data_IF_043517792368
#
_entry.id   IF_043517792368
#
_cell.length_a   1.000
_cell.length_b   1.000
_cell.length_c   1.000
_cell.angle_alpha   90.00
_cell.angle_beta   90.00
_cell.angle_gamma   90.00
#
_symmetry.space_group_name_H-M   'P 1'
#
loop_
_entity.id
_entity.type
_entity.pdbx_description
1 polymer ?
#
# COMPACT_ATOMS: atom_id res chain seq x y z
N UNK A 1 -0.32 -0.61 -23.16
CA UNK A 1 -0.17 -1.77 -23.36
C UNK A 1 -0.34 -2.98 -22.59
N UNK A 2 -1.61 -3.52 -22.29
CA UNK A 2 -2.22 -3.70 -21.07
C UNK A 2 -2.19 -5.72 -21.85
N UNK A 3 -1.54 -6.35 -21.85
CA UNK A 3 -1.53 -8.03 -22.24
C UNK A 3 -1.70 -8.81 -21.69
N UNK A 4 -1.92 -10.10 -21.54
CA UNK A 4 -1.79 -11.04 -20.91
C UNK A 4 -1.32 -11.59 -19.88
N UNK A 5 0.55 -11.29 -20.72
CA UNK A 5 1.71 -11.77 -19.60
C UNK A 5 1.78 -10.10 -18.54
N UNK A 6 1.38 -9.15 -18.87
CA UNK A 6 1.16 -8.33 -17.85
C UNK A 6 -0.08 -8.51 -16.76
N UNK A 7 -1.04 -9.12 -17.25
CA UNK A 7 -1.84 -9.41 -16.51
C UNK A 7 -1.52 -11.04 -15.50
N UNK A 8 -0.89 -12.07 -16.01
CA UNK A 8 -0.27 -13.33 -15.62
C UNK A 8 0.78 -12.55 -14.02
N UNK A 9 1.60 -11.14 -14.75
CA UNK A 9 2.82 -10.52 -13.44
C UNK A 9 1.89 -10.42 -12.42
N UNK A 10 0.78 -9.52 -12.53
CA UNK A 10 -0.08 -9.12 -11.68
C UNK A 10 -0.50 -10.14 -10.80
N UNK A 11 -1.19 -11.05 -11.73
CA UNK A 11 -1.91 -12.34 -10.92
C UNK A 11 -0.81 -13.15 -9.81
N UNK A 12 0.10 -13.51 -10.46
CA UNK A 12 1.35 -13.89 -9.53
C UNK A 12 1.97 -12.92 -8.51
N UNK A 13 2.37 -11.86 -8.88
CA UNK A 13 2.22 -11.20 -7.52
C UNK A 13 1.25 -11.04 -6.40
N UNK A 14 -0.31 -10.91 -6.78
CA UNK A 14 -1.06 -11.24 -5.97
C UNK A 14 -1.21 -12.55 -5.22
N UNK A 15 -0.82 -13.48 -5.87
CA UNK A 15 -0.87 -14.91 -4.93
C UNK A 15 0.76 -15.35 -4.65
N UNK A 16 1.71 -14.59 -4.79
CA UNK A 16 2.87 -14.79 -4.16
C UNK A 16 3.76 -15.88 -5.14
N UNK A 17 3.27 -15.79 -5.98
CA UNK A 17 3.62 -17.03 -6.89
C UNK A 17 5.73 -16.42 -7.58
N UNK A 18 6.71 -16.72 -6.61
CA UNK A 18 7.93 -16.04 -6.39
C UNK A 18 8.36 -16.98 -8.03
N UNK A 19 8.42 -18.26 -8.02
CA UNK A 19 9.18 -18.93 -9.27
C UNK A 19 8.73 -18.02 -10.70
N UNK A 20 7.16 -18.15 -10.62
CA UNK A 20 6.75 -17.45 -11.70
C UNK A 20 7.67 -15.64 -11.71
N UNK A 21 7.73 -15.48 -10.74
CA UNK A 21 8.28 -13.97 -11.56
C UNK A 21 9.64 -13.60 -11.32
N UNK A 22 10.48 -14.46 -11.12
CA UNK A 22 11.45 -15.13 -11.00
C UNK A 22 12.01 -15.15 -12.42
N UNK A 23 10.97 -15.71 -13.20
CA UNK A 23 11.31 -16.46 -14.41
C UNK A 23 10.96 -15.17 -15.50
N UNK A 24 9.74 -14.78 -15.10
CA UNK A 24 9.48 -13.17 -15.98
C UNK A 24 10.23 -12.12 -15.80
N UNK A 25 11.20 -12.39 -14.59
CA UNK A 25 12.71 -11.00 -14.55
C UNK A 25 13.76 -11.42 -15.35
N UNK A 26 14.03 -12.75 -15.83
CA UNK A 26 14.90 -13.23 -16.79
C UNK A 26 14.30 -12.78 -17.98
N UNK A 27 13.04 -13.04 -18.50
CA UNK A 27 12.34 -13.15 -19.69
C UNK A 27 11.97 -12.13 -19.81
N UNK A 28 11.15 -10.87 -19.05
CA UNK A 28 10.80 -9.82 -19.60
C UNK A 28 10.78 -8.77 -18.28
N UNK A 29 12.44 -8.35 -17.92
CA UNK A 29 12.34 -7.46 -17.01
C UNK A 29 11.44 -5.87 -16.66
N UNK A 30 11.44 -5.52 -18.04
CA UNK A 30 10.76 -3.80 -18.30
C UNK A 30 9.61 -4.01 -17.78
N UNK A 31 8.76 -5.29 -17.69
CA UNK A 31 7.39 -5.37 -17.54
C UNK A 31 7.10 -5.14 -15.93
N UNK A 32 8.18 -5.00 -14.92
CA UNK A 32 7.49 -5.26 -13.55
C UNK A 32 7.30 -2.94 -13.74
N UNK A 33 7.78 -2.24 -14.30
CA UNK A 33 7.38 -0.94 -13.90
C UNK A 33 5.82 -0.79 -15.06
N UNK A 34 5.34 -2.04 -15.32
CA UNK A 34 3.87 -1.95 -15.87
C UNK A 34 3.02 -1.38 -14.99
N UNK A 35 1.96 -0.72 -15.27
CA UNK A 35 0.84 -0.49 -14.44
C UNK A 35 -0.46 -0.57 -14.92
N UNK A 36 -1.43 -1.01 -14.22
CA UNK A 36 -2.68 -1.49 -14.87
C UNK A 36 -3.23 -0.28 -15.41
N UNK A 37 -4.67 -0.32 -15.85
CA UNK A 37 -6.11 0.61 -16.37
C UNK A 37 -6.04 1.59 -15.10
N UNK A 38 -5.81 1.12 -13.28
CA UNK A 38 -6.12 2.02 -12.21
C UNK A 38 -5.18 2.90 -12.13
N UNK A 39 -3.58 2.47 -12.61
CA UNK A 39 -2.53 2.84 -12.22
C UNK A 39 -1.74 2.23 -11.08
N UNK A 40 -2.40 0.92 -10.65
CA UNK A 40 -1.17 0.02 -10.00
C UNK A 40 -0.48 -0.91 -10.37
N UNK A 41 0.60 -0.55 -9.80
CA UNK A 41 1.92 -0.98 -9.99
C UNK A 41 1.65 -2.29 -9.56
N UNK A 42 2.96 -3.35 -9.57
CA UNK A 42 3.06 -4.32 -9.13
C UNK A 42 3.30 -5.06 -7.51
N UNK A 43 3.50 -3.55 -7.11
CA UNK A 43 3.62 -3.59 -5.55
C UNK A 43 2.17 -3.37 -5.03
N UNK A 44 1.30 -2.64 -5.56
CA UNK A 44 -0.12 -2.43 -5.29
C UNK A 44 -0.72 -3.86 -4.99
N UNK A 45 -0.52 -4.35 -6.01
CA UNK A 45 -1.47 -5.99 -6.42
C UNK A 45 -0.62 -7.14 -5.38
N UNK A 46 0.66 -6.96 -5.45
CA UNK A 46 1.92 -7.53 -3.91
C UNK A 46 0.82 -7.75 -2.59
N UNK A 47 0.75 -5.97 -2.41
CA UNK A 47 -0.19 -5.82 -0.97
C UNK A 47 -1.38 -6.21 -0.79
N UNK A 48 -2.29 -6.21 -2.05
CA UNK A 48 -3.82 -6.66 -1.49
C UNK A 48 -3.76 -8.22 -1.80
N UNK A 49 -2.81 -9.07 -1.94
CA UNK A 49 -2.47 -10.54 -1.88
C UNK A 49 -2.01 -10.60 -0.32
N UNK A 50 -0.91 -9.77 0.23
CA UNK A 50 -0.67 -10.00 1.63
C UNK A 50 1.10 -10.61 1.48
N UNK A 51 1.43 -10.45 0.14
CA UNK A 51 2.33 -11.51 -0.05
C UNK A 51 4.01 -10.76 0.29
N UNK A 52 4.23 -10.63 1.08
CA UNK A 52 5.64 -9.87 1.80
C UNK A 52 6.27 -10.66 1.02
N UNK A 53 7.06 -11.62 0.72
CA UNK A 53 7.99 -12.47 -0.28
C UNK A 53 8.38 -11.51 -1.51
N UNK A 54 6.77 -11.23 -2.08
CA UNK A 54 7.26 -10.68 -3.39
C UNK A 54 7.70 -9.38 -3.10
N UNK A 55 7.04 -8.30 -2.23
CA UNK A 55 7.66 -6.96 -1.52
C UNK A 55 9.08 -6.89 -1.38
N UNK A 56 9.61 -8.08 -0.75
CA UNK A 56 11.01 -7.75 -0.43
C UNK A 56 11.80 -8.06 -1.62
N UNK A 57 11.30 -9.50 -2.84
CA UNK A 57 12.12 -9.42 -4.21
C UNK A 57 11.99 -8.01 -5.06
N UNK A 58 10.87 -7.38 -4.86
CA UNK A 58 10.59 -6.35 -5.83
C UNK A 58 11.32 -5.12 -5.16
N UNK A 59 11.77 -5.14 -3.89
CA UNK A 59 12.64 -4.16 -3.28
C UNK A 59 14.18 -4.29 -3.91
N UNK A 60 14.29 -5.05 -3.83
CA UNK A 60 15.95 -5.79 -4.29
C UNK A 60 16.03 -5.90 -5.72
N UNK A 61 15.05 -5.92 -6.61
CA UNK A 61 15.28 -5.71 -8.02
C UNK A 61 15.05 -4.38 -8.68
N UNK A 62 13.74 -4.23 -8.15
CA UNK A 62 12.92 -3.24 -8.46
C UNK A 62 12.17 -1.91 -7.84
N UNK A 63 13.20 -1.32 -6.58
CA UNK A 63 12.35 0.04 -5.69
C UNK A 63 11.77 0.73 -6.35
N UNK A 64 11.57 0.80 -7.80
CA UNK A 64 11.23 2.18 -8.00
C UNK A 64 9.19 1.61 -7.79
N UNK A 65 9.04 0.47 -8.22
CA UNK A 65 7.88 0.36 -7.80
C UNK A 65 7.30 0.15 -6.79
N UNK A 66 7.50 0.26 -5.68
CA UNK A 66 6.93 0.35 -4.19
C UNK A 66 7.01 2.22 -3.80
N UNK A 67 6.99 3.10 -4.95
CA UNK A 67 6.74 4.66 -4.39
C UNK A 67 5.52 5.30 -5.71
N UNK A 68 5.24 4.15 -6.75
CA UNK A 68 4.23 4.26 -7.84
C UNK A 68 2.87 4.95 -7.27
N UNK A 69 2.44 5.72 -7.22
CA UNK A 69 1.03 6.07 -7.40
C UNK A 69 0.14 5.53 -8.46
N UNK A 70 -1.26 5.23 -7.85
CA UNK A 70 -2.18 4.68 -8.75
C UNK A 70 -2.96 6.04 -8.83
N UNK A 71 -4.37 5.81 -10.01
CA UNK A 71 -5.14 6.80 -10.20
C UNK A 71 -5.74 7.85 -9.46
N UNK A 72 -5.65 7.28 -7.84
CA UNK A 72 -6.25 7.58 -6.45
C UNK A 72 -5.34 8.33 -5.98
N UNK A 73 -3.98 8.67 -6.37
CA UNK A 73 -2.96 9.07 -6.02
C UNK A 73 -2.26 8.39 -5.18
N UNK A 74 -2.39 7.07 -4.52
CA UNK A 74 -2.17 6.67 -3.65
C UNK A 74 -1.05 5.33 -3.61
N UNK A 75 -0.05 5.81 -3.36
CA UNK A 75 1.69 4.89 -3.16
C UNK A 75 0.91 3.64 -2.44
N UNK A 76 1.85 2.62 -2.24
CA UNK A 76 1.34 0.98 -2.13
C UNK A 76 1.25 0.97 -0.52
N UNK A 77 1.69 1.83 0.19
CA UNK A 77 1.39 2.40 1.42
C UNK A 77 -0.13 2.06 1.85
N UNK A 78 -0.37 3.27 1.12
CA UNK A 78 -1.96 3.87 1.33
C UNK A 78 -2.62 2.13 1.11
N UNK A 79 -2.66 1.51 -0.10
CA UNK A 79 -3.14 0.65 -0.18
C UNK A 79 -3.20 -0.43 0.92
N UNK A 80 -1.63 -0.91 1.63
CA UNK A 80 -1.67 -1.56 2.68
C UNK A 80 -1.97 -1.19 3.90
N UNK A 81 -2.69 -0.09 4.09
CA UNK A 81 -3.65 0.49 5.46
C UNK A 81 -4.92 -0.19 4.87
N UNK A 82 -5.36 0.59 3.69
CA UNK A 82 -6.72 0.12 3.63
C UNK A 82 -6.91 -1.50 3.17
N UNK A 83 -6.10 -2.10 3.19
CA UNK A 83 -6.37 -3.65 2.87
C UNK A 83 -6.19 -4.64 4.34
N UNK A 84 -5.81 -3.62 5.09
CA UNK A 84 -5.25 -4.18 6.30
C UNK A 84 -4.43 -4.99 6.65
N UNK A 85 -2.71 -4.59 5.46
CA UNK A 85 -1.64 -6.12 5.76
C UNK A 85 -0.74 -5.24 6.55
N UNK A 86 -1.05 -5.75 7.63
CA UNK A 86 0.32 -5.09 8.48
C UNK A 86 1.67 -5.19 8.58
N UNK A 87 2.24 -6.48 7.90
CA UNK A 87 3.27 -7.22 7.73
C UNK A 87 3.69 -6.30 6.17
N UNK A 88 3.06 -6.13 4.78
CA UNK A 88 3.08 -5.64 3.94
C UNK A 88 3.62 -3.58 4.34
N UNK A 89 2.39 -3.23 5.14
CA UNK A 89 2.73 -1.81 5.82
C UNK A 89 3.73 -1.61 6.36
N UNK A 90 4.62 -2.64 7.89
CA UNK A 90 5.36 -2.50 8.17
C UNK A 90 6.88 -2.27 7.54
N UNK A 91 6.51 -3.71 6.22
CA UNK A 91 7.63 -3.67 5.60
C UNK A 91 7.95 -1.77 4.52
N UNK A 92 7.08 -1.88 3.70
CA UNK A 92 6.99 -0.53 3.59
C UNK A 92 7.53 0.70 4.18
N UNK A 93 7.04 1.18 5.18
CA UNK A 93 7.11 2.16 5.82
C UNK A 93 8.76 1.91 6.48
N UNK A 94 9.21 0.93 7.00
CA UNK A 94 10.10 0.79 6.81
C UNK A 94 11.75 1.16 5.95
N UNK A 95 11.26 0.43 4.60
CA UNK A 95 12.14 0.80 3.41
C UNK A 95 12.06 1.39 2.91
N UNK A 96 10.52 1.96 1.94
CA UNK A 96 10.57 2.91 0.57
C UNK A 96 9.40 3.64 0.97
N UNK A 97 8.67 4.11 2.26
CA UNK A 97 7.40 4.76 2.10
C UNK A 97 7.69 5.97 3.57
N UNK A 98 7.07 7.07 2.77
CA UNK A 98 6.96 8.29 3.65
C UNK A 98 5.88 8.02 4.40
N UNK A 99 5.64 7.93 5.68
CA UNK A 99 4.44 7.44 6.70
C UNK A 99 3.39 8.79 6.53
N UNK A 100 4.11 9.82 6.16
CA UNK A 100 2.92 10.77 5.81
C UNK A 100 2.67 11.44 4.64
N UNK A 101 2.61 10.65 3.68
CA UNK A 101 2.44 10.79 2.24
C UNK A 101 0.60 11.14 2.14
N UNK A 102 0.40 12.00 1.51
CA UNK A 102 -0.63 12.08 0.90
C UNK A 102 -1.64 11.60 -0.39
N UNK A 103 -2.71 10.92 -0.12
CA UNK A 103 -3.37 10.71 -1.30
C UNK A 103 -3.92 11.86 -2.08
N UNK A 104 -4.97 11.88 -3.36
CA UNK A 104 -5.66 12.52 -4.02
C UNK A 104 -6.48 13.20 -3.45
N UNK A 105 -7.12 12.52 -2.21
CA UNK A 105 -8.25 13.10 -1.00
C UNK A 105 -7.40 13.65 0.22
N UNK A 106 -6.15 14.16 0.10
CA UNK A 106 -5.27 14.39 1.18
C UNK A 106 -5.24 13.59 2.42
N UNK A 107 -5.53 12.57 2.22
CA UNK A 107 -5.49 11.39 3.27
C UNK A 107 -3.84 10.66 3.52
N UNK A 108 -3.68 10.59 4.50
CA UNK A 108 -2.57 9.76 5.16
C UNK A 108 -2.23 8.50 5.04
N UNK A 109 -1.52 7.60 5.41
CA UNK A 109 -1.62 5.86 5.54
C UNK A 109 -2.52 5.61 6.59
N UNK A 110 -1.98 6.85 8.12
CA UNK A 110 -2.99 7.01 9.03
C UNK A 110 -4.48 7.09 9.18
N UNK A 111 -4.62 7.95 8.14
CA UNK A 111 -6.00 8.55 7.84
C UNK A 111 -6.99 7.53 7.22
N UNK A 112 -6.51 6.50 6.18
CA UNK A 112 -6.99 5.55 6.30
C UNK A 112 -7.09 4.09 6.66
N UNK A 113 -5.95 3.93 7.57
CA UNK A 113 -6.00 2.93 8.40
C UNK A 113 -6.76 3.29 9.56
N UNK A 114 -7.34 3.98 10.06
CA UNK A 114 -8.39 5.03 10.77
C UNK A 114 -9.63 4.84 10.67
N UNK A 115 -9.67 5.38 9.10
CA UNK A 115 -11.20 4.80 8.38
C UNK A 115 -11.35 3.55 8.17
N UNK A 116 -10.63 2.74 8.09
CA UNK A 116 -11.10 1.15 8.15
C UNK A 116 -10.88 0.37 9.31
N UNK A 117 -10.34 1.03 10.51
CA UNK A 117 -10.49 0.13 11.69
C UNK A 117 -9.39 -0.88 12.13
N UNK A 118 -8.08 -0.39 11.22
CA UNK A 118 -6.97 -1.20 11.16
C UNK A 118 -6.02 -0.32 12.27
N UNK A 119 -6.78 -1.04 13.45
CA UNK A 119 -5.96 -0.01 14.89
C UNK A 119 -4.43 -0.28 14.53
N UNK A 120 -3.93 -1.47 14.79
CA UNK A 120 -2.62 -2.08 15.09
C UNK A 120 -1.76 -1.38 13.44
N UNK A 121 -2.17 -1.55 12.87
CA UNK A 121 -1.88 -0.48 11.55
C UNK A 121 -1.68 1.03 12.04
N UNK A 122 -2.62 1.54 12.39
CA UNK A 122 -2.47 3.18 13.04
C UNK A 122 -1.54 3.29 14.28
N UNK A 123 -1.77 2.45 15.27
CA UNK A 123 -0.87 2.38 15.91
C UNK A 123 0.80 1.64 15.70
N UNK A 124 1.10 0.84 14.46
CA UNK A 124 2.33 1.05 14.05
C UNK A 124 2.89 2.04 12.98
N UNK A 125 2.23 2.64 12.73
CA UNK A 125 2.16 4.30 12.32
C UNK A 125 2.66 5.21 12.94
N UNK A 126 2.04 5.66 14.13
CA UNK A 126 2.76 6.76 15.41
C UNK A 126 3.18 6.34 15.62
N UNK A 127 3.91 5.16 15.90
CA UNK A 127 5.47 4.53 16.75
C UNK A 127 6.44 5.26 15.63
N UNK A 128 5.88 5.12 14.44
CA UNK A 128 7.01 5.58 13.12
C UNK A 128 6.93 7.00 12.95
N UNK A 129 6.60 7.79 13.38
CA UNK A 129 6.32 9.69 13.64
C UNK A 129 5.45 9.56 12.66
N UNK A 130 4.00 8.85 12.06
CA UNK A 130 2.85 9.35 11.48
C UNK A 130 2.26 11.05 12.20
N UNK A 131 1.87 11.78 11.55
CA UNK A 131 1.30 12.71 12.21
C UNK A 131 -0.40 12.50 12.49
N UNK A 132 -0.38 12.58 13.65
CA UNK A 132 -1.87 12.44 14.47
C UNK A 132 -2.93 13.24 13.78
N UNK A 133 -2.31 14.87 13.57
CA UNK A 133 -3.04 15.53 13.61
C UNK A 133 -3.20 16.09 11.93
N UNK A 134 -2.66 14.82 11.09
CA UNK A 134 -3.07 15.46 9.64
C UNK A 134 -4.55 14.96 9.23
N UNK A 135 -4.90 15.66 8.50
CA UNK A 135 -6.36 15.85 8.25
C UNK A 135 -6.42 15.74 6.90
N UNK A 136 -7.20 14.95 6.15
CA UNK A 136 -7.85 15.11 4.64
C UNK A 136 -7.88 16.49 4.56
N UNK A 137 -8.49 16.73 2.94
CA UNK A 137 -9.05 17.81 2.19
C UNK A 137 -10.30 18.03 2.43
N UNK A 138 -11.33 17.48 3.64
CA UNK A 138 -12.73 17.93 4.27
C UNK A 138 -12.21 18.32 5.79
N UNK A 139 -10.55 18.44 5.96
CA UNK A 139 -10.50 18.95 7.82
C UNK A 139 -10.67 17.74 8.76
N UNK A 140 -10.78 15.95 8.33
CA UNK A 140 -11.18 15.44 9.28
C UNK A 140 -10.17 15.08 9.83
N UNK A 141 -10.15 14.08 10.80
CA UNK A 141 -8.82 14.05 11.37
C UNK A 141 -9.32 12.41 11.56
N UNK A 142 -8.25 11.67 11.80
CA UNK A 142 -7.70 10.35 11.72
C UNK A 142 -9.49 9.81 12.91
N UNK A 143 -9.76 10.92 13.90
CA UNK A 143 -10.62 10.56 14.61
C UNK A 143 -11.66 10.24 14.20
N UNK A 144 -11.89 11.67 13.66
CA UNK A 144 -13.25 12.01 12.64
C UNK A 144 -13.78 10.86 11.26
N UNK A 145 -12.65 10.13 10.56
CA UNK A 145 -13.07 9.25 10.39
C UNK A 145 -13.41 8.26 10.72
N UNK A 146 -12.52 7.58 11.99
CA UNK A 146 -13.18 6.78 12.62
C UNK A 146 -14.31 6.70 13.14
N UNK A 147 -14.92 7.58 13.75
CA UNK A 147 -16.34 8.28 14.56
C UNK A 147 -17.17 7.85 13.00
N UNK A 148 -16.79 8.56 11.92
CA UNK A 148 -17.91 8.07 10.58
C UNK A 148 -17.79 6.86 9.91
N UNK A 149 -17.03 5.86 10.45
CA UNK A 149 -17.09 5.04 10.05
C UNK A 149 -17.50 4.03 10.76
N UNK A 150 -17.92 4.55 11.75
CA UNK A 150 -18.66 3.78 13.27
C UNK A 150 -17.73 2.82 13.78
N UNK A 151 -16.49 3.37 14.10
CA UNK A 151 -15.15 2.58 14.92
C UNK A 151 -14.93 3.14 16.17
N UNK A 152 -16.25 3.42 16.48
CA UNK A 152 -15.88 4.28 17.76
C UNK A 152 -15.28 3.40 19.26
N UNK A 153 -15.63 2.07 19.09
CA UNK A 153 -14.98 0.99 20.14
C UNK A 153 -13.90 1.00 20.09
N UNK A 154 -12.86 1.30 19.42
CA UNK A 154 -11.74 0.31 19.33
C UNK A 154 -10.30 1.27 18.59
N UNK A 155 -10.21 2.49 18.20
CA UNK A 155 -9.51 3.59 18.44
C UNK A 155 -9.34 4.49 19.37
N UNK A 156 -9.29 3.51 20.57
CA UNK A 156 -8.66 4.43 21.99
C UNK A 156 -7.19 4.95 22.38
N UNK A 157 -6.28 4.62 21.52
CA UNK A 157 -5.01 4.32 20.81
C UNK A 157 -4.88 6.06 20.03
N UNK A 158 -5.66 6.88 19.80
CA UNK A 158 -5.87 8.04 19.10
C UNK A 158 -5.93 9.20 19.78
#
# INVERSE_FOLDING_TARGET
MWDQETAKLFSAAKSGQLKILRKLKEDAPFRFGAVDPSGNSIAHWAIRGGQLKVLRFLKANFPETLTVLNLSGQEPVHVGCVVGKMMCVAFLVNFASNVNVRDVRGCTPLLLAAENGHVDIAAYLLLHSANILATDNEQNTALHLAAKAGINHRICLL
#
